data_IF_700261700533
#
_entry.id   IF_700261700533
#
_cell.length_a   1.000
_cell.length_b   1.000
_cell.length_c   1.000
_cell.angle_alpha   90.00
_cell.angle_beta   90.00
_cell.angle_gamma   90.00
#
_symmetry.space_group_name_H-M   'P 1'
#
loop_
_entity.id
_entity.type
_entity.pdbx_description
1 polymer ?
#
# COMPACT_ATOMS: atom_id res chain seq x y z
N UNK A 1 11.11 11.34 15.89
CA UNK A 1 10.11 10.70 15.61
C UNK A 1 9.66 11.56 14.34
N UNK A 2 8.84 11.42 13.38
CA UNK A 2 8.27 12.10 12.31
C UNK A 2 6.93 11.89 12.65
N UNK A 3 7.01 13.37 12.56
CA UNK A 3 5.15 13.40 13.28
C UNK A 3 4.29 13.56 11.46
N UNK A 4 3.32 12.86 12.03
CA UNK A 4 2.11 12.30 11.20
C UNK A 4 1.80 13.63 10.54
N UNK A 5 1.63 14.78 10.22
CA UNK A 5 1.66 16.04 10.21
C UNK A 5 3.10 16.08 8.89
N UNK A 6 4.13 15.69 9.37
CA UNK A 6 5.22 15.76 8.56
C UNK A 6 5.24 14.74 7.35
N UNK A 7 4.66 14.05 7.30
CA UNK A 7 4.27 13.05 6.29
C UNK A 7 2.93 13.50 5.06
N UNK A 8 1.61 14.25 6.12
CA UNK A 8 0.89 13.80 4.84
C UNK A 8 1.61 15.71 3.95
N UNK A 9 2.00 16.76 4.80
CA UNK A 9 2.81 17.57 4.00
C UNK A 9 3.59 17.43 3.08
N UNK A 10 4.33 16.16 3.17
CA UNK A 10 4.98 15.17 2.02
C UNK A 10 4.21 14.73 0.62
N UNK A 11 3.34 14.65 0.65
CA UNK A 11 2.20 14.53 0.48
C UNK A 11 1.79 15.45 -0.69
N UNK A 12 2.41 14.60 -2.50
CA UNK A 12 1.79 15.46 -3.46
C UNK A 12 0.13 15.76 -3.98
N UNK A 13 -0.91 15.21 -3.08
CA UNK A 13 -2.09 15.17 -3.17
C UNK A 13 -2.43 16.22 -1.72
N UNK A 14 -3.73 17.03 -2.44
CA UNK A 14 -4.33 18.00 -1.63
C UNK A 14 -5.53 17.02 -0.95
N UNK A 15 -4.94 17.59 0.73
CA UNK A 15 -5.22 16.74 1.76
C UNK A 15 -6.25 17.83 2.60
N UNK A 16 -8.04 17.64 2.81
CA UNK A 16 -8.40 18.49 3.86
C UNK A 16 -8.99 17.46 4.57
N UNK A 17 -9.18 18.23 5.89
CA UNK A 17 -9.80 17.61 6.66
C UNK A 17 -11.08 18.31 7.11
N UNK A 18 -12.58 17.92 7.90
CA UNK A 18 -13.80 19.40 7.46
C UNK A 18 -14.02 18.43 8.89
N UNK A 19 -14.22 19.33 9.99
CA UNK A 19 -14.98 18.51 10.93
C UNK A 19 -16.41 18.78 11.25
N UNK A 20 -17.17 17.90 11.79
CA UNK A 20 -18.60 18.03 11.87
C UNK A 20 -19.35 19.01 11.38
N UNK A 21 -19.12 20.31 11.35
CA UNK A 21 -19.80 21.75 10.93
C UNK A 21 -19.17 22.03 9.40
N UNK A 22 -18.59 21.10 8.68
CA UNK A 22 -17.60 21.51 7.68
C UNK A 22 -16.78 22.56 7.46
N UNK A 23 -16.17 22.68 8.65
CA UNK A 23 -15.07 23.56 9.21
C UNK A 23 -13.45 23.22 8.64
N UNK A 24 -12.62 24.15 7.94
CA UNK A 24 -11.62 23.24 7.46
C UNK A 24 -10.94 23.17 8.65
N UNK A 25 -10.26 21.99 8.86
CA UNK A 25 -9.59 21.44 10.51
C UNK A 25 -8.04 21.52 10.34
N UNK A 26 -8.08 20.93 9.33
CA UNK A 26 -6.67 20.41 8.57
C UNK A 26 -6.22 20.94 7.01
N UNK A 27 -5.42 21.27 6.31
CA UNK A 27 -5.15 21.04 5.10
C UNK A 27 -3.64 20.86 5.04
N UNK A 28 -3.27 19.81 4.16
CA UNK A 28 -1.68 19.98 4.10
C UNK A 28 -0.94 20.90 2.58
N UNK A 29 0.51 20.97 3.09
CA UNK A 29 1.37 21.79 2.27
C UNK A 29 0.78 21.42 0.60
N UNK A 30 0.54 20.75 -0.06
CA UNK A 30 -0.20 20.75 -1.56
C UNK A 30 -1.11 21.67 -1.81
N UNK A 31 -2.53 21.29 -0.29
CA UNK A 31 -3.68 22.01 -0.72
C UNK A 31 -3.05 23.30 -0.33
N UNK A 32 -2.13 23.87 0.39
CA UNK A 32 -1.93 25.68 0.80
C UNK A 32 -1.14 25.65 -0.74
N UNK A 33 -0.66 25.14 -1.36
CA UNK A 33 -0.11 25.77 -2.66
C UNK A 33 -1.35 25.26 -3.70
N UNK A 34 -2.40 24.61 -3.47
CA UNK A 34 -3.24 24.34 -5.02
C UNK A 34 -4.29 25.36 -4.64
N UNK A 35 -4.73 25.78 -3.97
CA UNK A 35 -5.72 27.20 -3.33
C UNK A 35 -5.28 28.42 -3.11
N UNK A 36 -3.81 28.69 -3.17
CA UNK A 36 -2.66 30.20 -3.27
C UNK A 36 -2.92 30.46 -1.75
N UNK A 37 -3.27 29.99 -0.85
CA UNK A 37 -3.86 30.39 0.87
C UNK A 37 -3.21 29.31 1.86
N UNK A 38 -2.58 30.30 2.98
CA UNK A 38 -1.74 29.75 3.94
C UNK A 38 -2.82 28.76 4.92
N UNK A 39 -2.98 27.36 5.55
CA UNK A 39 -3.50 26.99 5.97
C UNK A 39 -3.61 27.98 7.51
N UNK A 40 -3.06 28.70 7.93
CA UNK A 40 -3.63 29.50 9.17
C UNK A 40 -5.12 30.46 8.57
N UNK A 41 -4.89 31.15 7.37
CA UNK A 41 -6.13 31.46 6.53
C UNK A 41 -7.27 30.99 6.53
N UNK A 42 -7.05 29.58 6.11
CA UNK A 42 -8.11 28.73 5.98
C UNK A 42 -8.57 27.98 6.88
N UNK A 43 -7.56 27.92 7.82
CA UNK A 43 -8.35 27.35 9.26
C UNK A 43 -9.58 27.95 10.18
N UNK A 44 -10.64 26.55 10.07
CA UNK A 44 -11.85 27.31 11.03
C UNK A 44 -12.80 27.66 9.81
N UNK A 45 -12.41 27.80 8.69
CA UNK A 45 -13.52 28.60 7.56
C UNK A 45 -14.30 27.61 7.22
N UNK A 46 -15.74 27.54 6.56
CA UNK A 46 -16.40 26.70 6.45
C UNK A 46 -16.60 26.11 4.28
N UNK A 47 -16.24 25.67 4.39
CA UNK A 47 -16.11 24.28 3.28
C UNK A 47 -16.28 25.28 1.52
N UNK A 48 -17.51 26.08 1.62
CA UNK A 48 -17.12 27.19 1.00
C UNK A 48 -16.64 28.26 0.87
N UNK A 49 -15.55 28.42 1.55
CA UNK A 49 -14.49 29.10 1.37
C UNK A 49 -13.31 28.84 0.76
N UNK A 50 -13.73 27.49 0.21
CA UNK A 50 -12.38 26.23 -0.66
C UNK A 50 -13.26 26.27 -1.93
N UNK A 51 -14.55 25.85 -1.69
CA UNK A 51 -15.33 25.11 -3.02
C UNK A 51 -16.60 26.11 -2.98
N UNK A 52 -16.45 27.57 -3.68
CA UNK A 52 -17.51 28.52 -3.90
C UNK A 52 -18.99 27.92 -4.55
N UNK A 53 -18.34 27.23 -5.33
CA UNK A 53 -19.65 26.89 -6.59
C UNK A 53 -19.83 25.31 -6.81
N UNK A 54 -19.22 24.86 -5.23
CA UNK A 54 -19.38 22.88 -5.19
C UNK A 54 -20.84 22.31 -4.22
N UNK A 55 -22.04 22.87 -4.36
CA UNK A 55 -23.19 22.93 -3.57
C UNK A 55 -23.17 21.14 -3.74
N UNK A 56 -22.69 20.45 -4.97
CA UNK A 56 -22.74 18.77 -4.40
C UNK A 56 -21.70 17.90 -4.39
N UNK A 57 -20.54 18.99 -3.91
CA UNK A 57 -19.65 17.79 -3.56
C UNK A 57 -19.75 18.60 -1.14
N UNK A 58 -20.29 19.50 -1.46
CA UNK A 58 -20.44 20.20 0.29
C UNK A 58 -21.70 18.79 0.15
N UNK A 59 -22.59 18.38 -0.51
CA UNK A 59 -23.53 17.47 0.02
C UNK A 59 -22.81 15.88 0.00
N UNK A 60 -22.36 15.93 -0.53
CA UNK A 60 -21.07 14.41 -0.46
C UNK A 60 -20.36 14.51 0.82
N UNK A 61 -19.88 15.87 1.06
CA UNK A 61 -19.06 15.67 2.52
C UNK A 61 -20.08 15.54 3.48
N UNK A 62 -21.37 16.15 3.45
CA UNK A 62 -22.50 16.44 4.77
C UNK A 62 -22.67 14.42 4.43
N UNK A 63 -22.86 14.22 3.96
CA UNK A 63 -23.23 12.44 3.81
C UNK A 63 -22.73 11.98 4.36
N UNK A 64 -21.26 12.10 3.51
CA UNK A 64 -19.76 10.84 4.38
C UNK A 64 -20.10 11.46 6.15
N UNK A 65 -20.36 12.91 6.44
CA UNK A 65 -20.38 12.59 8.09
C UNK A 65 -21.45 12.12 8.79
N UNK A 66 -22.64 12.15 7.68
CA UNK A 66 -24.03 11.67 8.58
C UNK A 66 -24.09 10.16 8.79
N UNK A 67 -23.68 9.43 7.44
CA UNK A 67 -23.96 7.88 6.77
C UNK A 67 -22.94 7.23 6.97
N UNK A 68 -21.65 8.14 7.04
CA UNK A 68 -20.39 7.02 7.20
C UNK A 68 -19.93 7.00 5.76
N UNK A 69 -20.47 7.06 4.94
CA UNK A 69 -20.26 6.52 3.31
C UNK A 69 -19.39 6.99 3.25
N UNK A 70 -18.58 6.54 1.98
CA UNK A 70 -17.54 6.85 0.88
C UNK A 70 -17.85 7.18 -0.17
N UNK A 71 -17.12 8.32 -0.45
CA UNK A 71 -17.22 8.51 -2.24
C UNK A 71 -16.03 9.17 -2.71
N UNK A 72 -16.38 8.34 -4.09
CA UNK A 72 -15.02 8.62 -4.94
C UNK A 72 -15.51 9.23 -6.49
N UNK A 73 -15.13 10.35 -6.95
CA UNK A 73 -15.34 10.94 -7.90
C UNK A 73 -14.28 11.22 -9.17
N UNK A 74 -14.27 11.12 -10.20
CA UNK A 74 -13.48 10.58 -11.15
C UNK A 74 -13.74 12.30 -12.06
N UNK A 75 -12.12 13.11 -12.39
CA UNK A 75 -12.76 14.09 -13.60
C UNK A 75 -13.82 15.05 -13.21
N UNK A 76 -14.00 15.54 -11.88
CA UNK A 76 -14.89 15.95 -11.08
C UNK A 76 -14.59 18.00 -11.56
N UNK A 77 -15.01 18.36 -12.17
CA UNK A 77 -14.96 20.34 -12.44
C UNK A 77 -15.50 20.82 -11.10
N UNK A 78 -14.31 21.13 -10.98
CA UNK A 78 -13.86 22.01 -9.69
C UNK A 78 -13.82 23.67 -10.40
N UNK A 79 -14.43 24.78 -9.70
CA UNK A 79 -14.05 26.17 -9.64
C UNK A 79 -13.48 26.68 -8.34
N UNK A 80 -12.49 26.86 -8.38
CA UNK A 80 -11.42 27.06 -7.09
C UNK A 80 -10.80 28.94 -7.47
N UNK A 81 -11.24 29.17 -8.40
CA UNK A 81 -10.77 30.45 -9.01
C UNK A 81 -10.03 30.52 -10.20
N UNK A 82 -10.67 29.30 -10.61
CA UNK A 82 -9.61 28.44 -11.84
C UNK A 82 -10.55 27.27 -12.68
N UNK A 83 -11.20 27.07 -13.21
CA UNK A 83 -11.41 26.08 -13.68
C UNK A 83 -10.46 24.48 -14.11
N UNK A 84 -10.61 23.75 -12.64
CA UNK A 84 -10.02 22.61 -12.74
C UNK A 84 -10.26 21.55 -12.63
N UNK A 85 -9.66 20.19 -13.59
CA UNK A 85 -10.29 18.54 -13.50
C UNK A 85 -9.58 17.98 -12.50
N UNK A 86 -10.14 17.43 -11.50
CA UNK A 86 -9.85 16.60 -10.02
C UNK A 86 -10.53 15.46 -9.93
N UNK A 87 -9.77 13.86 -9.68
CA UNK A 87 -10.19 12.85 -8.89
C UNK A 87 -10.37 13.80 -7.35
N UNK A 88 -11.44 13.21 -7.16
CA UNK A 88 -12.29 13.46 -5.72
C UNK A 88 -12.39 12.32 -5.09
N UNK A 89 -11.57 12.38 -3.82
CA UNK A 89 -12.27 10.93 -2.63
C UNK A 89 -12.75 11.86 -1.26
N UNK A 90 -13.73 11.19 -0.66
CA UNK A 90 -14.20 11.51 0.46
C UNK A 90 -14.64 10.77 1.71
N UNK A 91 -13.81 10.76 2.82
CA UNK A 91 -13.89 9.76 3.29
C UNK A 91 -14.49 9.90 5.03
N UNK A 92 -15.13 9.50 6.00
CA UNK A 92 -15.22 9.88 7.14
C UNK A 92 -14.26 10.22 7.83
N UNK A 93 -14.01 10.74 8.97
CA UNK A 93 -12.84 11.30 9.65
C UNK A 93 -13.42 10.10 11.58
N UNK A 94 -12.91 9.47 11.66
CA UNK A 94 -13.38 8.57 12.84
C UNK A 94 -12.51 9.27 14.25
N UNK A 95 -13.39 9.48 15.43
CA UNK A 95 -12.77 9.16 16.36
C UNK A 95 -13.08 7.98 17.56
N UNK A 96 -12.85 7.45 18.72
CA UNK A 96 -13.02 6.70 19.21
C UNK A 96 -14.42 6.18 19.40
N UNK A 97 -15.32 7.07 19.33
CA UNK A 97 -16.81 6.98 19.45
C UNK A 97 -17.75 6.99 18.61
N UNK A 98 -17.02 7.89 17.66
CA UNK A 98 -17.91 8.98 16.60
C UNK A 98 -17.22 9.35 14.89
N UNK A 99 -18.10 9.46 14.12
CA UNK A 99 -17.70 10.37 13.00
C UNK A 99 -17.79 11.40 13.47
N UNK A 100 -16.63 12.00 13.30
CA UNK A 100 -16.36 13.48 13.80
C UNK A 100 -15.85 14.38 12.66
N UNK A 101 -15.93 14.16 11.67
CA UNK A 101 -15.55 14.77 10.09
C UNK A 101 -15.43 14.03 8.74
N UNK A 102 -14.86 14.64 7.90
CA UNK A 102 -14.54 14.38 6.62
C UNK A 102 -13.39 14.55 6.18
N UNK A 103 -12.37 13.35 5.71
CA UNK A 103 -11.35 13.94 4.87
C UNK A 103 -11.57 13.87 3.77
N UNK A 104 -11.06 15.17 2.90
CA UNK A 104 -11.24 15.34 1.57
C UNK A 104 -10.07 14.99 0.85
N UNK A 105 -9.87 14.16 0.12
CA UNK A 105 -8.55 14.56 -0.97
C UNK A 105 -8.59 14.43 -2.36
N UNK A 106 -7.93 15.38 -2.95
CA UNK A 106 -7.69 15.80 -4.29
C UNK A 106 -6.79 15.58 -5.34
N UNK A 107 -7.01 15.23 -5.88
CA UNK A 107 -5.51 15.26 -7.00
C UNK A 107 -5.98 16.30 -8.46
N UNK A 108 -5.51 17.42 -8.94
CA UNK A 108 -5.56 17.79 -10.15
C UNK A 108 -5.44 16.85 -11.41
N UNK A 109 -5.93 16.80 -12.66
CA UNK A 109 -6.40 15.82 -13.78
C UNK A 109 -5.32 16.50 -14.96
N UNK A 110 -3.68 16.70 -14.52
CA UNK A 110 -3.03 17.16 -15.53
C UNK A 110 -3.67 16.02 -16.82
N UNK A 111 -4.03 16.81 -17.82
CA UNK A 111 -4.09 15.53 -18.67
C UNK A 111 -2.88 15.25 -20.19
N UNK A 112 -2.32 14.47 -19.56
CA UNK A 112 -0.86 14.39 -20.17
C UNK A 112 -0.60 12.71 -19.64
N UNK A 113 -0.93 11.61 -20.05
CA UNK A 113 -0.53 9.76 -19.40
C UNK A 113 -1.11 9.48 -18.60
N UNK A 114 -2.15 8.42 -19.03
CA UNK A 114 -2.76 7.36 -17.95
C UNK A 114 -1.61 6.90 -17.08
N UNK A 115 -1.00 7.37 -16.01
CA UNK A 115 -0.40 6.69 -14.85
C UNK A 115 -1.19 7.08 -13.39
N UNK A 116 -1.60 7.47 -13.56
CA UNK A 116 -3.00 8.36 -11.60
C UNK A 116 -3.36 7.90 -11.18
N UNK A 117 -4.44 6.77 -11.95
CA UNK A 117 -5.70 6.39 -11.02
C UNK A 117 -5.60 5.67 -10.36
N UNK A 118 -4.57 4.63 -10.21
CA UNK A 118 -4.41 3.40 -8.93
C UNK A 118 -3.40 3.95 -7.64
N UNK A 119 -2.15 5.40 -7.63
CA UNK A 119 -1.97 5.85 -6.34
C UNK A 119 -2.51 6.28 -5.42
N UNK A 120 -3.91 7.19 -6.09
CA UNK A 120 -4.98 7.60 -5.11
C UNK A 120 -6.09 6.93 -4.56
N UNK A 121 -6.45 5.80 -5.11
CA UNK A 121 -7.66 5.03 -4.26
C UNK A 121 -6.91 4.17 -2.98
N UNK A 122 -5.71 3.74 -3.69
CA UNK A 122 -4.55 3.29 -2.34
C UNK A 122 -3.68 4.06 -1.60
N UNK A 123 -3.63 5.42 -1.83
CA UNK A 123 -3.42 6.30 -0.62
C UNK A 123 -4.21 6.44 0.07
N UNK A 124 -5.67 6.36 -0.10
CA UNK A 124 -6.89 7.02 0.70
C UNK A 124 -7.11 5.68 1.35
N UNK A 125 -7.31 4.38 1.00
CA UNK A 125 -7.24 3.02 2.15
C UNK A 125 -6.55 3.34 2.64
N UNK A 126 -5.27 3.65 2.26
CA UNK A 126 -4.27 3.91 3.55
C UNK A 126 -4.30 4.96 4.77
N UNK A 127 -4.78 6.12 4.10
CA UNK A 127 -5.75 7.26 5.47
C UNK A 127 -5.85 6.86 6.55
N UNK A 128 -7.47 5.86 5.61
CA UNK A 128 -8.51 6.00 6.56
C UNK A 128 -7.74 4.13 7.21
N UNK A 129 -7.37 3.53 7.04
CA UNK A 129 -6.72 2.53 8.07
C UNK A 129 -5.27 2.59 9.28
N UNK A 130 -4.23 3.63 8.18
CA UNK A 130 -3.35 4.02 8.99
C UNK A 130 -3.50 4.75 10.58
N UNK A 131 -4.68 5.61 10.24
CA UNK A 131 -5.22 6.14 11.55
C UNK A 131 -6.01 4.72 12.80
N UNK A 132 -6.67 3.82 12.02
CA UNK A 132 -6.83 2.80 12.61
C UNK A 132 -5.20 2.56 13.15
N UNK A 133 -4.95 1.59 12.67
CA UNK A 133 -3.96 1.38 12.93
C UNK A 133 -2.64 1.75 13.88
N UNK A 134 -2.79 3.18 13.20
CA UNK A 134 -1.65 3.55 14.22
C UNK A 134 -2.91 3.85 15.78
N UNK A 135 -3.35 3.71 15.90
CA UNK A 135 -4.64 3.92 17.50
C UNK A 135 -4.55 3.00 18.03
N UNK A 136 -4.68 1.62 16.99
CA UNK A 136 -4.49 0.54 17.92
C UNK A 136 -3.29 0.33 18.95
N UNK A 137 -1.85 0.33 18.78
CA UNK A 137 -0.74 0.24 19.04
C UNK A 137 -0.68 1.32 20.18
N UNK A 138 -1.12 2.75 19.72
CA UNK A 138 -1.29 3.99 20.78
C UNK A 138 -1.89 3.60 22.11
N UNK A 139 -2.80 2.87 21.63
CA UNK A 139 -3.92 2.12 22.85
C UNK A 139 -3.45 1.53 23.98
N UNK A 140 -2.80 0.67 23.51
CA UNK A 140 -2.01 -0.99 23.98
C UNK A 140 -0.61 0.36 24.51
N UNK A 141 0.03 0.75 24.24
CA UNK A 141 1.22 1.87 25.03
C UNK A 141 0.43 2.40 26.28
N UNK A 142 -0.80 3.49 25.92
CA UNK A 142 -1.32 4.37 26.52
C UNK A 142 -2.07 3.22 28.31
N UNK A 143 -2.76 1.97 27.79
CA UNK A 143 -3.02 0.79 28.71
C UNK A 143 -1.69 0.72 29.21
N UNK A 144 -0.70 -0.21 28.60
CA UNK A 144 0.44 -0.57 29.40
C UNK A 144 1.20 0.29 30.17
N UNK A 145 1.16 1.74 29.77
CA UNK A 145 1.99 2.98 30.68
C UNK A 145 0.82 3.22 31.73
N UNK A 146 -0.49 3.26 31.82
CA UNK A 146 -1.61 3.44 33.10
C UNK A 146 -1.03 2.07 33.58
N UNK A 147 -0.92 1.22 33.59
CA UNK A 147 -0.42 -0.27 34.52
C UNK A 147 0.83 0.30 35.28
N UNK A 148 1.51 0.50 34.45
CA UNK A 148 2.92 1.07 35.21
C UNK A 148 2.66 2.02 35.83
N UNK A 149 2.54 2.73 35.44
CA UNK A 149 2.18 3.97 36.88
C UNK A 149 1.35 3.73 37.81
N UNK A 150 0.80 2.46 38.47
CA UNK A 150 -0.33 1.99 39.21
C UNK A 150 0.34 1.63 40.15
N UNK A 151 1.47 0.22 39.09
CA UNK A 151 2.43 -0.43 40.32
C UNK A 151 3.71 0.02 39.61
N UNK A 152 4.57 -0.57 41.32
CA UNK A 152 5.81 -0.38 41.16
C UNK A 152 6.53 -1.99 40.38
N UNK A 153 7.67 -2.25 39.72
CA UNK A 153 8.57 -2.81 39.03
C UNK A 153 8.35 -4.58 39.25
N UNK A 154 7.09 -4.96 39.10
CA UNK A 154 7.32 -6.61 39.62
C UNK A 154 6.84 -7.42 38.02
N UNK A 155 6.72 -8.52 37.92
CA UNK A 155 6.51 -9.47 36.94
C UNK A 155 5.27 -8.77 35.52
N UNK A 156 4.46 -7.96 36.32
CA UNK A 156 3.56 -7.33 35.81
C UNK A 156 3.64 -5.94 34.67
N UNK A 157 4.97 -5.46 35.46
CA UNK A 157 5.16 -4.42 34.82
C UNK A 157 6.34 -4.77 34.04
N UNK A 158 7.45 -5.77 33.99
CA UNK A 158 7.97 -5.90 33.02
C UNK A 158 7.01 -6.34 31.65
N UNK A 159 5.70 -7.12 31.84
CA UNK A 159 5.03 -7.40 30.45
C UNK A 159 4.57 -6.77 29.65
N UNK A 160 3.83 -4.99 30.90
CA UNK A 160 4.09 -3.80 30.24
C UNK A 160 4.66 -3.41 29.38
N UNK A 161 6.18 -3.33 29.85
CA UNK A 161 7.46 -3.06 29.33
C UNK A 161 7.21 -3.81 27.83
N UNK A 162 7.22 -5.30 28.23
CA UNK A 162 7.40 -6.50 26.75
C UNK A 162 5.93 -5.67 25.84
N UNK A 163 4.84 -5.60 25.78
CA UNK A 163 3.15 -4.96 25.35
C UNK A 163 3.65 -3.75 24.68
N UNK A 164 4.32 -2.63 25.24
CA UNK A 164 4.70 -0.90 24.84
C UNK A 164 5.76 -1.08 23.64
N UNK A 165 7.10 -1.65 23.70
CA UNK A 165 8.10 -2.30 22.72
C UNK A 165 7.49 -3.00 21.67
N UNK A 166 6.52 -3.90 21.60
CA UNK A 166 6.26 -4.46 20.59
C UNK A 166 5.37 -3.84 19.86
N UNK A 167 4.44 -2.87 20.68
CA UNK A 167 3.40 -1.98 19.63
C UNK A 167 4.54 -0.85 19.23
N UNK A 168 5.32 -0.21 19.85
CA UNK A 168 6.10 0.47 19.00
C UNK A 168 6.78 -0.16 17.82
N UNK A 169 7.53 -1.09 17.93
CA UNK A 169 8.04 -1.83 16.72
C UNK A 169 6.89 -2.18 15.94
N UNK A 170 5.77 -2.36 15.97
CA UNK A 170 4.61 -2.86 14.88
C UNK A 170 4.62 -1.39 14.78
N UNK A 171 4.47 -0.36 14.98
CA UNK A 171 4.12 1.32 14.67
C UNK A 171 5.08 1.34 13.54
N UNK A 172 6.10 1.22 13.98
CA UNK A 172 7.56 1.69 13.29
C UNK A 172 7.38 0.83 11.78
N UNK A 173 7.61 -0.11 11.64
CA UNK A 173 6.70 -1.37 10.83
C UNK A 173 5.78 -0.67 9.88
N UNK A 174 4.64 -0.27 9.82
CA UNK A 174 3.99 0.26 9.80
C UNK A 174 4.18 1.67 8.97
N UNK A 175 4.71 2.69 9.69
CA UNK A 175 5.33 3.41 9.04
C UNK A 175 6.04 3.43 8.44
N UNK A 176 7.13 2.70 8.68
CA UNK A 176 8.46 2.39 7.53
C UNK A 176 7.96 1.59 5.95
N UNK A 177 7.34 1.11 6.04
CA UNK A 177 6.08 0.58 5.20
C UNK A 177 5.82 1.92 4.50
N UNK A 178 4.91 2.47 4.50
CA UNK A 178 4.14 3.74 4.29
C UNK A 178 5.13 4.41 3.21
N UNK A 179 6.76 5.28 4.18
CA UNK A 179 7.89 6.07 3.81
C UNK A 179 8.84 5.29 2.51
N UNK A 180 8.05 4.03 2.50
CA UNK A 180 8.62 2.97 1.47
C UNK A 180 8.09 3.26 -0.08
N UNK A 181 6.56 3.02 0.52
CA UNK A 181 5.72 3.48 -1.06
C UNK A 181 5.60 4.81 -1.54
N UNK A 182 5.84 6.38 -0.75
CA UNK A 182 5.74 7.41 -1.14
C UNK A 182 7.18 7.57 -1.81
N UNK A 183 8.47 6.45 -2.29
CA UNK A 183 9.82 7.05 -2.83
C UNK A 183 9.58 6.72 -3.80
N UNK A 184 9.82 7.84 -4.73
CA UNK A 184 9.69 6.72 -6.83
C UNK A 184 11.15 6.44 -6.34
N UNK A 185 10.87 4.76 -7.47
CA UNK A 185 12.20 3.81 -7.85
C UNK A 185 13.27 4.59 -8.31
N UNK A 186 14.31 4.07 -8.13
CA UNK A 186 15.58 4.61 -9.05
C UNK A 186 15.70 3.36 -10.13
N UNK A 187 15.28 3.73 -11.16
CA UNK A 187 15.73 2.74 -12.28
C UNK A 187 17.12 2.68 -12.79
N UNK A 188 17.39 1.35 -12.60
CA UNK A 188 19.17 1.13 -13.41
C UNK A 188 18.82 -0.58 -13.94
N UNK A 189 19.99 -0.68 -14.78
CA UNK A 189 20.11 -2.56 -15.37
C UNK A 189 20.11 -3.08 -13.76
N UNK A 190 19.40 -4.49 -13.62
CA UNK A 190 19.24 -5.05 -12.37
C UNK A 190 19.19 -6.42 -13.08
N UNK A 191 20.12 -7.48 -12.77
CA UNK A 191 20.05 -8.68 -12.99
C UNK A 191 19.27 -9.57 -11.73
N UNK A 192 18.00 -9.75 -12.19
CA UNK A 192 17.21 -10.84 -11.21
C UNK A 192 17.42 -11.64 -10.55
N UNK A 193 18.51 -12.13 -11.25
CA UNK A 193 18.98 -13.58 -10.46
C UNK A 193 19.85 -12.91 -9.04
N UNK A 194 20.89 -12.51 -9.40
CA UNK A 194 21.35 -11.64 -8.60
C UNK A 194 20.27 -11.11 -6.95
N UNK A 195 19.19 -10.40 -7.08
CA UNK A 195 18.49 -9.97 -6.77
C UNK A 195 17.80 -10.97 -5.53
N UNK A 196 17.67 -12.25 -6.39
CA UNK A 196 17.05 -13.39 -5.48
C UNK A 196 18.01 -13.92 -4.75
N UNK A 197 19.31 -14.42 -5.23
CA UNK A 197 20.33 -14.75 -4.28
C UNK A 197 20.65 -13.81 -3.09
N UNK A 198 20.66 -12.57 -3.51
CA UNK A 198 20.56 -11.89 -2.47
C UNK A 198 19.48 -11.59 -0.92
N UNK A 199 18.38 -11.72 -1.44
CA UNK A 199 17.31 -11.84 -1.07
C UNK A 199 17.22 -13.67 0.08
N UNK A 200 17.54 -14.87 -0.61
CA UNK A 200 17.71 -15.88 0.01
C UNK A 200 18.90 -15.37 1.29
N UNK A 201 19.92 -15.25 0.55
CA UNK A 201 20.63 -14.99 1.96
C UNK A 201 20.78 -13.88 3.23
N UNK A 202 19.83 -13.06 2.80
CA UNK A 202 19.26 -12.32 3.90
C UNK A 202 18.24 -13.30 4.74
N UNK A 203 17.36 -13.91 4.10
CA UNK A 203 16.58 -14.98 4.76
C UNK A 203 17.14 -16.70 5.29
N UNK A 204 18.22 -16.84 5.24
CA UNK A 204 18.96 -18.06 5.38
C UNK A 204 18.70 -18.60 6.71
N UNK A 205 18.83 -17.68 7.48
CA UNK A 205 18.56 -18.00 8.93
C UNK A 205 17.51 -18.24 9.45
N UNK A 206 16.12 -18.06 8.88
CA UNK A 206 14.60 -18.43 8.52
C UNK A 206 14.42 -19.55 7.91
N UNK A 207 15.12 -19.78 6.91
CA UNK A 207 14.90 -21.06 6.04
C UNK A 207 15.40 -21.84 6.44
N UNK A 208 17.10 -22.06 7.26
CA UNK A 208 16.92 -23.01 8.06
C UNK A 208 16.68 -23.49 9.06
N UNK A 209 16.60 -22.53 9.79
CA UNK A 209 15.40 -22.71 10.72
C UNK A 209 14.06 -23.51 10.97
N UNK A 210 13.27 -22.60 10.04
CA UNK A 210 12.13 -23.50 9.08
C UNK A 210 12.30 -24.90 8.74
N UNK A 211 13.56 -25.66 8.44
CA UNK A 211 14.11 -26.93 7.84
C UNK A 211 13.57 -26.36 6.14
N UNK A 212 13.79 -25.96 5.75
CA UNK A 212 12.91 -25.65 4.25
C UNK A 212 13.95 -25.66 2.91
N UNK A 213 13.42 -26.82 2.38
CA UNK A 213 14.68 -27.14 1.49
C UNK A 213 14.29 -26.02 0.21
N UNK A 214 14.76 -25.12 -0.44
CA UNK A 214 15.47 -23.95 -1.69
C UNK A 214 15.56 -25.27 -2.62
N UNK A 215 14.65 -25.20 -3.79
CA UNK A 215 14.81 -25.25 -4.93
C UNK A 215 15.00 -24.29 -5.69
N UNK A 216 16.15 -24.48 -7.05
CA UNK A 216 15.77 -23.32 -7.67
C UNK A 216 16.30 -23.89 -9.16
N UNK A 217 15.42 -23.03 -10.42
CA UNK A 217 15.15 -23.08 -11.42
C UNK A 217 14.86 -21.84 -12.51
N UNK A 218 16.83 -21.47 -12.87
CA UNK A 218 16.91 -20.07 -13.45
C UNK A 218 17.32 -20.09 -15.05
N UNK A 219 16.42 -19.80 -15.42
CA UNK A 219 16.82 -19.47 -17.07
C UNK A 219 17.91 -18.31 -16.99
N UNK A 220 18.85 -18.79 -17.61
CA UNK A 220 20.09 -17.95 -17.51
C UNK A 220 20.10 -17.28 -19.14
N UNK A 221 19.22 -17.27 -19.74
CA UNK A 221 18.81 -16.54 -20.96
C UNK A 221 18.11 -15.17 -20.87
N UNK A 222 17.79 -14.41 -19.54
CA UNK A 222 16.89 -14.14 -19.17
C UNK A 222 17.81 -12.55 -18.90
N UNK A 223 17.41 -11.65 -19.29
CA UNK A 223 18.54 -10.57 -19.29
C UNK A 223 18.23 -9.62 -18.42
N UNK A 224 18.85 -8.44 -18.24
CA UNK A 224 18.90 -7.65 -17.06
C UNK A 224 17.68 -6.83 -17.12
N UNK A 225 16.87 -6.58 -16.24
CA UNK A 225 15.91 -5.56 -16.21
C UNK A 225 15.97 -4.08 -15.90
N UNK A 226 15.14 -2.93 -16.50
CA UNK A 226 14.95 -1.89 -15.75
C UNK A 226 14.49 -1.62 -14.72
N UNK A 227 15.40 -1.02 -13.43
CA UNK A 227 14.21 -1.78 -11.82
C UNK A 227 15.19 -0.96 -10.91
N UNK A 228 14.48 -0.81 -10.04
CA UNK A 228 15.05 0.10 -8.54
C UNK A 228 15.46 -1.65 -7.29
N UNK A 229 16.30 -2.16 -7.72
CA UNK A 229 17.59 -3.73 -6.97
C UNK A 229 16.54 -3.54 -5.29
N UNK A 230 16.68 -1.98 -4.74
CA UNK A 230 16.39 -2.19 -3.04
C UNK A 230 14.57 -2.59 -3.10
N UNK A 231 14.23 -2.06 -4.12
CA UNK A 231 12.97 -2.47 -3.76
C UNK A 231 11.83 -3.49 -4.64
N UNK A 232 12.65 -4.12 -5.32
CA UNK A 232 12.71 -5.93 -5.55
C UNK A 232 13.11 -6.57 -4.84
N UNK A 233 14.72 -6.23 -4.13
CA UNK A 233 14.94 -6.95 -3.22
C UNK A 233 13.25 -7.38 -2.14
N UNK A 234 13.45 -5.81 -1.74
CA UNK A 234 12.11 -6.04 -0.54
C UNK A 234 10.72 -7.12 -1.15
N UNK A 235 10.23 -6.84 -2.47
CA UNK A 235 9.30 -7.63 -2.74
C UNK A 235 9.56 -9.30 -2.27
N UNK A 236 10.80 -9.72 -3.17
CA UNK A 236 11.49 -11.12 -3.15
C UNK A 236 11.49 -11.43 -1.50
N UNK A 237 12.19 -10.55 -0.01
CA UNK A 237 12.21 -11.20 1.09
C UNK A 237 10.68 -10.92 1.36
N UNK A 238 10.05 -10.28 1.23
CA UNK A 238 8.48 -10.25 1.35
C UNK A 238 7.95 -11.67 1.31
N UNK A 239 7.67 -12.07 -0.27
CA UNK A 239 7.39 -13.36 -0.59
C UNK A 239 7.77 -14.58 0.06
N UNK A 240 9.49 -14.49 0.04
CA UNK A 240 9.80 -15.54 0.94
C UNK A 240 9.44 -15.73 2.20
N UNK A 241 9.69 -14.67 2.77
CA UNK A 241 8.68 -14.63 4.42
C UNK A 241 7.56 -15.26 4.27
N UNK A 242 6.96 -14.93 3.64
CA UNK A 242 5.53 -15.20 3.43
C UNK A 242 5.49 -16.77 3.35
N UNK A 243 6.03 -16.98 2.53
CA UNK A 243 6.52 -18.70 1.77
C UNK A 243 6.64 -19.50 3.30
N UNK A 244 7.79 -19.13 4.03
CA UNK A 244 8.43 -19.56 5.36
C UNK A 244 7.29 -19.90 6.64
N UNK A 245 6.27 -19.08 6.87
CA UNK A 245 5.17 -18.41 7.44
C UNK A 245 4.21 -19.61 6.93
N UNK A 246 4.33 -19.68 6.15
CA UNK A 246 2.70 -20.20 5.28
C UNK A 246 3.59 -22.29 5.31
N UNK A 247 4.88 -22.27 5.43
CA UNK A 247 4.87 -23.35 5.75
C UNK A 247 5.56 -24.08 7.23
N UNK A 248 4.94 -22.97 8.42
CA UNK A 248 5.79 -23.35 9.46
C UNK A 248 4.94 -24.14 10.06
N UNK A 249 3.47 -24.63 10.34
CA UNK A 249 2.63 -25.34 10.60
C UNK A 249 2.39 -27.02 9.81
N UNK A 250 3.32 -27.32 8.75
CA UNK A 250 3.20 -28.08 7.83
C UNK A 250 4.24 -29.45 8.36
N UNK A 251 3.72 -30.49 8.92
CA UNK A 251 4.55 -31.99 8.65
C UNK A 251 5.24 -32.39 7.46
N UNK A 252 4.86 -31.70 6.59
CA UNK A 252 5.01 -32.67 4.85
C UNK A 252 6.75 -32.03 4.94
N UNK A 253 7.24 -32.48 4.01
CA UNK A 253 8.60 -31.59 3.26
C UNK A 253 7.85 -30.19 2.72
N UNK A 254 8.99 -29.52 3.12
CA UNK A 254 8.90 -27.63 2.75
C UNK A 254 9.92 -27.55 2.07
N UNK A 255 9.67 -27.03 1.01
CA UNK A 255 9.58 -26.68 -0.17
C UNK A 255 9.19 -25.40 -0.95
N UNK A 256 10.50 -24.32 -1.01
CA UNK A 256 10.14 -23.52 -1.81
C UNK A 256 11.21 -23.00 -3.04
N UNK A 257 10.11 -23.20 -4.46
CA UNK A 257 10.85 -23.44 -5.50
C UNK A 257 10.72 -21.98 -6.09
N UNK A 258 11.85 -21.52 -6.40
CA UNK A 258 12.21 -19.92 -7.48
C UNK A 258 12.62 -20.38 -8.69
N UNK A 259 11.05 -20.35 -9.69
CA UNK A 259 11.77 -20.36 -10.94
C UNK A 259 11.68 -19.01 -11.50
N UNK A 260 12.71 -19.05 -12.77
CA UNK A 260 12.82 -17.49 -13.60
C UNK A 260 12.70 -18.20 -14.77
N UNK A 261 11.29 -17.59 -16.48
CA UNK A 261 12.00 -17.67 -17.26
C UNK A 261 11.73 -16.23 -18.44
N UNK A 262 11.83 -16.33 -19.50
CA UNK A 262 11.51 -14.95 -20.36
C UNK A 262 9.85 -15.75 -20.93
N UNK A 263 8.65 -14.75 -21.03
CA UNK A 263 7.57 -14.94 -21.76
C UNK A 263 7.44 -14.10 -22.30
N UNK A 264 6.66 -14.37 -23.53
CA UNK A 264 6.26 -13.57 -25.28
C UNK A 264 4.90 -13.90 -24.73
N UNK A 265 4.31 -13.56 -23.69
CA UNK A 265 2.86 -13.90 -23.03
C UNK A 265 1.89 -12.79 -23.69
N UNK A 266 1.05 -12.47 -24.23
CA UNK A 266 0.11 -11.94 -24.60
C UNK A 266 -0.94 -10.83 -23.19
N UNK A 267 -0.50 -10.42 -22.65
CA UNK A 267 -1.04 -9.32 -21.52
C UNK A 267 -1.99 -8.75 -22.33
N UNK A 268 -3.57 -8.73 -21.73
CA UNK A 268 -4.61 -7.97 -21.99
C UNK A 268 -4.34 -6.86 -20.86
N UNK A 269 -3.57 -5.89 -21.17
CA UNK A 269 -3.65 -4.52 -20.03
C UNK A 269 -4.98 -4.00 -20.10
N UNK A 270 -5.67 -3.85 -19.44
CA UNK A 270 -7.41 -3.16 -19.47
C UNK A 270 -6.45 -1.43 -19.14
N UNK A 271 -6.27 -0.77 -19.96
CA UNK A 271 -6.47 0.55 -19.86
C UNK A 271 -7.76 0.94 -19.50
N UNK A 272 -7.95 1.57 -18.94
CA UNK A 272 -9.71 2.11 -18.40
C UNK A 272 -9.61 3.69 -19.31
N UNK A 273 -10.21 3.82 -20.79
CA UNK A 273 -10.32 4.67 -21.19
C UNK A 273 -10.85 5.96 -20.52
N UNK A 274 -9.82 7.41 -19.92
CA UNK A 274 -10.73 8.06 -20.07
C UNK A 274 -11.80 8.66 -20.96
N UNK A 275 -12.40 7.80 -21.88
CA UNK A 275 -13.53 8.31 -22.61
C UNK A 275 -13.72 7.45 -23.45
N UNK A 276 -15.26 6.86 -23.22
CA UNK A 276 -16.76 5.75 -23.76
C UNK A 276 -16.06 5.28 -24.73
N UNK A 277 -15.33 4.19 -24.87
CA UNK A 277 -15.28 3.25 -25.95
C UNK A 277 -13.77 2.19 -25.57
N UNK A 278 -14.35 0.90 -24.00
CA UNK A 278 -12.90 0.35 -23.74
C UNK A 278 -12.00 -0.83 -24.96
N UNK A 279 -11.38 0.17 -25.30
CA UNK A 279 -10.81 -0.88 -25.92
C UNK A 279 -9.59 -1.93 -25.60
N UNK A 280 -9.68 -2.80 -25.61
CA UNK A 280 -8.81 -4.19 -25.07
C UNK A 280 -7.65 -3.79 -25.76
N UNK A 281 -6.70 -2.86 -25.17
CA UNK A 281 -4.97 -2.78 -26.11
C UNK A 281 -4.17 -4.38 -25.83
N UNK A 282 -4.50 -4.97 -26.50
CA UNK A 282 -3.44 -6.39 -26.77
C UNK A 282 -1.71 -5.74 -27.02
N UNK A 283 -1.09 -5.23 -25.53
CA UNK A 283 0.00 -5.26 -25.85
C UNK A 283 0.94 -6.54 -25.82
N UNK A 284 1.93 -6.86 -27.54
CA UNK A 284 2.94 -8.06 -27.18
C UNK A 284 3.82 -7.60 -26.55
N UNK A 285 4.26 -7.84 -25.29
CA UNK A 285 5.79 -7.57 -24.67
C UNK A 285 5.96 -8.80 -23.89
N UNK A 286 7.10 -8.59 -24.04
CA UNK A 286 7.92 -9.80 -23.52
C UNK A 286 7.96 -9.49 -21.80
N UNK A 287 8.11 -10.76 -21.13
CA UNK A 287 8.01 -10.73 -19.90
C UNK A 287 9.47 -11.09 -18.85
N UNK A 288 10.19 -10.76 -17.90
CA UNK A 288 10.61 -11.57 -17.05
C UNK A 288 9.61 -12.13 -16.23
N UNK A 289 9.49 -13.39 -15.71
CA UNK A 289 8.52 -14.25 -15.09
C UNK A 289 9.24 -14.49 -14.35
N UNK A 290 8.97 -14.47 -13.25
CA UNK A 290 9.44 -14.73 -11.54
C UNK A 290 8.86 -15.68 -10.70
N UNK A 291 8.73 -16.99 -10.60
CA UNK A 291 7.65 -17.68 -9.53
C UNK A 291 8.18 -17.83 -8.39
N UNK A 292 7.57 -17.51 -7.48
CA UNK A 292 7.60 -18.13 -5.78
C UNK A 292 6.64 -19.37 -5.19
N UNK A 293 6.98 -20.15 -5.13
CA UNK A 293 6.14 -21.24 -5.27
C UNK A 293 6.50 -22.27 -3.52
N UNK A 294 5.68 -22.29 -3.15
CA UNK A 294 5.72 -22.65 -1.54
C UNK A 294 4.67 -24.11 -1.45
N UNK A 295 4.98 -24.83 -0.01
CA UNK A 295 4.24 -26.58 -0.10
C UNK A 295 3.67 -26.07 1.31
N UNK A 296 2.90 -25.27 1.22
CA UNK A 296 2.60 -24.40 2.80
C UNK A 296 1.10 -24.98 2.93
N UNK A 297 0.60 -24.52 3.29
CA UNK A 297 -1.42 -24.41 3.60
C UNK A 297 -2.04 -24.01 2.77
N UNK A 298 -1.62 -22.72 1.69
CA UNK A 298 -2.67 -22.50 0.81
C UNK A 298 -3.28 -21.12 0.83
N UNK A 299 -4.26 -21.12 0.13
CA UNK A 299 -5.14 -20.03 0.29
C UNK A 299 -6.30 -20.39 -0.61
N UNK A 300 -7.63 -20.05 -0.19
CA UNK A 300 -8.91 -19.87 -0.49
C UNK A 300 -8.97 -19.04 -1.45
N UNK A 301 -10.15 -18.99 -2.01
CA UNK A 301 -10.89 -18.23 -2.99
C UNK A 301 -11.02 -16.63 -2.37
N UNK A 302 -11.62 -16.80 -1.56
CA UNK A 302 -11.68 -15.66 -0.62
C UNK A 302 -10.52 -14.74 -0.45
N UNK A 303 -9.28 -15.39 0.15
CA UNK A 303 -8.42 -14.99 0.50
C UNK A 303 -7.37 -14.46 -1.04
N UNK A 304 -7.43 -15.10 -1.89
CA UNK A 304 -6.89 -14.79 -3.41
C UNK A 304 -7.10 -13.20 -3.31
N UNK A 305 -8.44 -13.07 -3.30
CA UNK A 305 -9.34 -11.35 -3.97
C UNK A 305 -9.13 -10.91 -2.96
N UNK A 306 -8.52 -11.10 -1.75
CA UNK A 306 -8.28 -9.96 -0.43
C UNK A 306 -7.03 -10.03 -0.10
N UNK A 307 -5.43 -10.77 -0.38
CA UNK A 307 -4.58 -11.01 0.17
C UNK A 307 -3.27 -9.34 -0.11
N UNK A 308 -3.95 -8.92 -1.32
CA UNK A 308 -3.11 -7.55 -1.86
C UNK A 308 -4.65 -6.32 -1.05
N UNK A 309 -4.62 -6.49 -0.69
CA UNK A 309 -5.52 -5.73 -0.12
C UNK A 309 -4.50 -5.11 1.30
N UNK A 310 -4.91 -3.61 1.56
CA UNK A 310 -3.50 -3.29 2.55
C UNK A 310 -4.30 -3.76 3.92
N UNK A 311 -3.58 -3.75 4.97
CA UNK A 311 -3.94 -4.49 6.05
C UNK A 311 -4.47 -5.56 6.37
N UNK A 312 -4.64 -5.97 5.03
CA UNK A 312 -5.53 -8.12 5.37
C UNK A 312 -4.32 -8.74 5.55
N UNK A 313 -4.84 -9.00 7.20
CA UNK A 313 -3.60 -10.37 8.04
C UNK A 313 -5.14 -11.54 8.44
N UNK A 314 -4.16 -12.35 8.39
CA UNK A 314 -5.08 -13.50 9.13
C UNK A 314 -3.65 -13.85 10.56
N UNK A 315 -2.54 -12.88 10.41
CA UNK A 315 -1.32 -12.98 11.45
C UNK A 315 -2.00 -12.41 13.12
N UNK A 316 -1.67 -12.82 13.70
CA UNK A 316 -1.45 -12.03 15.04
C UNK A 316 -0.64 -10.80 14.95
N UNK A 317 0.84 -11.02 14.20
CA UNK A 317 1.61 -10.33 14.24
C UNK A 317 2.26 -9.63 13.16
N UNK A 318 1.22 -9.80 11.98
CA UNK A 318 1.26 -9.29 10.72
C UNK A 318 0.73 -8.09 10.23
N UNK A 319 1.73 -6.78 9.88
CA UNK A 319 0.89 -5.44 9.37
C UNK A 319 -0.11 -5.27 8.22
N UNK A 320 -0.06 -6.92 7.88
CA UNK A 320 -1.00 -6.97 6.42
C UNK A 320 -0.74 -5.86 5.27
N UNK A 321 0.76 -5.44 5.07
CA UNK A 321 0.85 -4.51 4.09
C UNK A 321 2.11 -4.72 3.37
N UNK A 322 2.86 -6.55 3.70
CA UNK A 322 3.59 -6.98 2.77
C UNK A 322 3.34 -7.00 1.15
N UNK A 323 2.23 -7.78 1.50
CA UNK A 323 1.25 -8.27 -0.04
C UNK A 323 1.33 -6.60 -0.61
N UNK A 324 0.30 -5.94 -0.07
CA UNK A 324 0.10 -4.87 -0.69
C UNK A 324 1.18 -3.63 -1.35
N UNK A 325 2.06 -3.39 -0.72
CA UNK A 325 3.43 -3.00 -0.75
C UNK A 325 3.93 -3.78 -2.19
N UNK A 326 4.09 -5.03 -2.27
CA UNK A 326 4.74 -5.66 -3.17
C UNK A 326 4.27 -5.64 -3.82
N UNK A 327 2.59 -5.59 -4.46
CA UNK A 327 2.00 -5.32 -5.66
C UNK A 327 2.16 -3.90 -6.35
N UNK A 328 2.47 -2.91 -5.78
CA UNK A 328 2.80 -1.17 -5.95
C UNK A 328 4.20 -1.57 -6.43
N UNK A 329 5.04 -1.96 -5.35
CA UNK A 329 6.55 -1.74 -6.27
C UNK A 329 6.37 -2.36 -7.77
N UNK A 330 6.00 -3.76 -8.05
CA UNK A 330 5.56 -4.32 -8.91
C UNK A 330 5.26 -3.92 -10.33
N UNK A 331 3.77 -2.72 -9.87
CA UNK A 331 3.14 -1.90 -10.12
C UNK A 331 3.82 -0.98 -10.87
N UNK A 332 4.63 -0.26 -10.31
CA UNK A 332 5.71 0.69 -10.05
C UNK A 332 6.57 0.62 -11.33
N UNK A 333 7.13 -0.57 -11.63
CA UNK A 333 7.79 -1.42 -12.20
C UNK A 333 7.33 -1.68 -13.38
N UNK A 334 6.06 -1.34 -13.95
CA UNK A 334 5.66 -1.57 -15.02
C UNK A 334 5.32 -3.18 -15.31
N UNK A 335 5.23 -4.02 -13.72
CA UNK A 335 4.76 -5.40 -13.78
C UNK A 335 3.37 -5.55 -13.35
N UNK A 336 3.12 -6.79 -12.92
CA UNK A 336 2.31 -7.21 -12.76
C UNK A 336 2.84 -8.89 -11.50
N UNK A 337 1.85 -8.65 -10.77
CA UNK A 337 1.69 -9.87 -9.38
C UNK A 337 0.82 -10.71 -9.75
N UNK A 338 0.29 -11.83 -9.60
CA UNK A 338 -0.31 -12.49 -9.35
C UNK A 338 -0.11 -13.93 -8.40
N UNK A 339 -1.47 -14.26 -8.56
CA UNK A 339 -1.20 -15.55 -7.43
C UNK A 339 -2.30 -17.04 -7.56
N UNK A 340 -2.13 -18.11 -7.69
CA UNK A 340 -2.65 -19.38 -7.87
C UNK A 340 -2.39 -20.07 -6.39
N UNK A 341 -3.32 -20.57 -6.18
CA UNK A 341 -3.43 -21.36 -5.06
C UNK A 341 -4.46 -22.45 -5.24
N UNK A 342 -4.23 -24.15 -4.99
CA UNK A 342 -5.15 -25.30 -4.75
C UNK A 342 -5.49 -25.13 -3.54
N UNK A 343 -5.76 -24.74 -2.46
CA UNK A 343 -5.64 -25.39 -1.08
C UNK A 343 -4.79 -25.61 -0.62
N UNK A 344 -4.81 -26.44 0.02
CA UNK A 344 -3.66 -26.91 1.35
C UNK A 344 -2.68 -28.32 -0.14
N UNK A 345 -2.61 -27.06 -1.30
CA UNK A 345 -1.09 -27.60 -2.27
C UNK A 345 -0.49 -26.77 -2.36
N UNK A 346 -0.36 -25.58 -0.95
CA UNK A 346 0.85 -24.37 -1.28
C UNK A 346 -0.08 -23.47 -1.92
N UNK A 347 1.32 -22.28 -2.34
CA UNK A 347 0.77 -21.24 -3.54
C UNK A 347 1.84 -20.96 -4.36
N UNK A 348 1.46 -20.14 -5.30
CA UNK A 348 2.27 -19.51 -6.35
C UNK A 348 1.72 -18.44 -6.38
N UNK A 349 3.08 -17.70 -6.63
CA UNK A 349 3.36 -16.22 -6.65
C UNK A 349 3.81 -15.90 -7.81
N UNK A 350 3.58 -15.37 -9.01
CA UNK A 350 4.17 -14.95 -10.50
C UNK A 350 4.34 -13.78 -10.49
N UNK A 351 5.60 -13.03 -10.59
CA UNK A 351 5.69 -11.85 -10.76
C UNK A 351 6.10 -11.66 -12.23
N UNK A 352 5.90 -10.62 -12.66
CA UNK A 352 5.80 -10.50 -14.54
C UNK A 352 6.27 -8.81 -14.74
N UNK A 353 7.70 -8.74 -15.20
CA UNK A 353 8.31 -7.55 -15.22
C UNK A 353 8.87 -7.38 -16.48
N UNK A 354 8.50 -5.76 -17.21
CA UNK A 354 8.63 -6.04 -18.83
C UNK A 354 10.12 -5.79 -18.88
N UNK A 355 10.30 -6.74 -19.67
CA UNK A 355 11.90 -6.85 -20.67
C UNK A 355 11.96 -5.71 -21.40
N UNK A 356 12.51 -4.98 -21.71
CA UNK A 356 12.81 -4.01 -22.54
C UNK A 356 12.91 -4.41 -24.18
N UNK A 357 11.99 -4.12 -24.88
CA UNK A 357 11.92 -4.48 -26.54
C UNK A 357 13.86 -3.84 -26.78
N UNK A 358 14.48 -5.17 -27.10
CA UNK A 358 15.94 -5.33 -27.28
C UNK A 358 15.70 -4.27 -28.50
N UNK A 359 16.71 -2.88 -28.74
CA UNK A 359 16.39 -2.42 -29.54
C UNK A 359 16.77 -2.91 -30.79
N UNK A 360 15.91 -2.91 -32.18
CA UNK A 360 16.23 -3.53 -33.75
C UNK A 360 17.03 -2.29 -34.27
#
# INVERSE_FOLDING_TARGET
MISLEVLINNMDEVVCLFDRRRRIEFINRAGEEFFGKSFREMRNKPFSYLFPNSDDIEMLVQKTISEGRQYNSKETELDVGRTVNVDLYIAPFYTPDSIDGAILCMRENLSLTGRGDYQFDHLLYLLGSIAHEIKNPLSGIKGAAQILKRNQADAEGQECLNLILKEADRLNSVLLGYLTMTRLPRFHQVNIHEVIEHALRVMETDIKRGKIVVDKSYDPSLPCISGDEGKLLQVFINLIKNAIEAMELMKKEKILSISTRPSDEYMVIYEEPAHARAGKLIKKQRWAVINFQDTGIGLTKDEINRIFLPLYTKKEKGSGLGLSLSKKIIKDHGGLIRVKSAGSRGSVFSIYLPLEATGA
#
